data_IF_793588263229
#
_entry.id   IF_793588263229
#
_cell.length_a   1.000
_cell.length_b   1.000
_cell.length_c   1.000
_cell.angle_alpha   90.00
_cell.angle_beta   90.00
_cell.angle_gamma   90.00
#
_symmetry.space_group_name_H-M   'P 1'
#
loop_
_entity.id
_entity.type
_entity.pdbx_description
1 polymer ?
#
# COMPACT_ATOMS: atom_id res chain seq x y z
N UNK A 1 19.15 58.16 2.41
CA UNK A 1 20.07 57.60 2.59
C UNK A 1 19.16 56.33 3.77
N UNK A 2 19.64 55.11 3.35
CA UNK A 2 19.45 53.31 3.54
C UNK A 2 18.51 53.25 4.65
N UNK A 3 17.32 52.29 4.55
CA UNK A 3 17.96 50.63 4.11
C UNK A 3 16.30 50.33 3.46
N UNK A 4 16.38 49.46 3.10
CA UNK A 4 15.24 48.31 2.87
C UNK A 4 15.23 47.34 3.71
N UNK A 5 14.15 47.02 4.80
CA UNK A 5 14.42 45.61 5.43
C UNK A 5 13.43 44.93 4.46
N UNK A 6 14.00 44.05 3.46
CA UNK A 6 12.99 42.56 3.30
C UNK A 6 13.31 41.39 4.34
N UNK A 7 12.88 41.45 4.78
CA UNK A 7 12.65 39.80 5.88
C UNK A 7 12.12 38.59 4.97
N UNK A 8 12.91 37.93 4.96
CA UNK A 8 12.79 36.87 4.01
C UNK A 8 12.38 35.70 4.87
N UNK A 9 11.00 35.88 5.25
CA UNK A 9 10.64 34.28 6.09
C UNK A 9 10.38 33.41 5.38
N UNK A 10 11.97 32.75 4.67
CA UNK A 10 11.95 31.37 4.36
C UNK A 10 11.16 30.13 5.49
N UNK A 11 10.02 30.52 5.39
CA UNK A 11 9.62 28.65 5.65
C UNK A 11 10.46 27.78 5.33
N UNK A 12 11.02 27.24 5.97
CA UNK A 12 11.45 26.10 5.58
C UNK A 12 10.49 25.07 5.64
N UNK A 13 10.30 24.62 4.33
CA UNK A 13 9.24 23.63 3.77
C UNK A 13 9.72 22.39 4.00
N UNK A 14 10.25 22.20 5.33
CA UNK A 14 11.49 21.30 5.59
C UNK A 14 11.25 20.15 6.21
N UNK A 15 10.04 19.30 6.53
CA UNK A 15 9.45 18.14 6.81
C UNK A 15 8.40 17.39 6.50
N UNK A 16 8.37 17.08 5.29
CA UNK A 16 7.59 16.09 4.48
C UNK A 16 7.63 14.98 5.27
N UNK A 17 6.52 14.76 5.87
CA UNK A 17 6.22 13.51 6.72
C UNK A 17 5.70 13.84 8.00
N UNK A 18 4.50 13.65 8.46
CA UNK A 18 4.28 12.98 10.17
C UNK A 18 4.87 11.83 10.41
N UNK A 19 6.04 11.70 11.00
CA UNK A 19 6.82 10.72 11.52
C UNK A 19 6.11 9.65 12.22
N UNK A 20 5.58 8.49 12.02
CA UNK A 20 4.69 7.25 11.86
C UNK A 20 3.38 6.85 10.84
N UNK A 21 3.32 8.11 10.08
CA UNK A 21 2.16 7.85 8.99
C UNK A 21 2.42 7.35 7.79
N UNK A 22 1.90 6.23 6.95
CA UNK A 22 2.45 5.63 5.88
C UNK A 22 1.49 6.41 4.73
N UNK A 23 0.08 6.85 4.71
CA UNK A 23 -0.26 7.53 4.27
C UNK A 23 -1.72 8.61 5.06
N UNK A 24 -2.17 9.40 4.30
CA UNK A 24 -3.49 10.30 4.54
C UNK A 24 -4.25 10.12 3.25
N UNK A 25 -5.60 9.64 3.49
CA UNK A 25 -6.57 9.65 2.48
C UNK A 25 -7.86 10.70 3.04
N UNK A 26 -8.26 12.08 2.70
CA UNK A 26 -9.34 12.55 3.21
C UNK A 26 -9.30 13.19 4.59
N UNK A 27 -7.98 13.11 5.08
CA UNK A 27 -7.53 13.84 6.35
C UNK A 27 -7.80 12.30 7.66
N UNK A 28 -8.06 11.24 6.94
CA UNK A 28 -8.13 10.14 7.76
C UNK A 28 -6.44 9.12 7.22
N UNK A 29 -5.72 8.86 8.74
CA UNK A 29 -4.19 8.72 8.93
C UNK A 29 -4.54 6.97 8.69
N UNK A 30 -3.76 6.52 7.75
CA UNK A 30 -3.04 5.25 7.82
C UNK A 30 -1.48 5.50 8.80
N UNK A 31 -1.36 4.21 10.05
CA UNK A 31 0.02 5.09 10.58
C UNK A 31 1.08 3.27 9.82
N UNK A 32 2.38 3.92 10.02
CA UNK A 32 3.12 2.56 9.99
C UNK A 32 3.26 1.38 10.59
N UNK A 33 2.61 1.70 11.86
CA UNK A 33 2.06 0.60 13.16
C UNK A 33 1.06 -0.40 12.69
N UNK A 34 -0.04 0.18 12.03
CA UNK A 34 -0.93 -0.63 11.44
C UNK A 34 -0.87 -0.98 10.31
N UNK A 35 0.03 -0.29 8.95
CA UNK A 35 0.44 -1.17 8.10
C UNK A 35 1.28 -2.18 8.34
N UNK A 36 2.45 -1.75 9.05
CA UNK A 36 3.07 -3.44 9.73
C UNK A 36 2.45 -4.33 9.92
N UNK A 37 1.69 -4.15 11.12
CA UNK A 37 1.43 -5.12 11.94
C UNK A 37 -0.08 -5.91 10.89
N UNK A 38 -0.51 -5.41 10.14
CA UNK A 38 -1.60 -5.75 8.94
C UNK A 38 -0.79 -6.36 7.99
N UNK A 39 0.49 -6.20 7.59
CA UNK A 39 0.89 -6.65 6.58
C UNK A 39 1.97 -8.28 7.00
N UNK A 40 2.28 -8.29 8.50
CA UNK A 40 2.79 -9.43 9.73
C UNK A 40 1.69 -10.46 9.42
N UNK A 41 0.00 -9.58 9.73
CA UNK A 41 -0.87 -10.74 9.78
C UNK A 41 -1.73 -11.35 8.70
N UNK A 42 -0.80 -10.69 7.81
CA UNK A 42 -1.72 -11.65 6.00
C UNK A 42 -0.55 -12.03 5.66
N UNK A 43 1.18 -11.65 5.74
CA UNK A 43 2.37 -12.30 5.01
C UNK A 43 1.83 -13.93 4.89
N UNK A 44 1.46 -14.93 6.02
CA UNK A 44 1.25 -16.23 6.12
C UNK A 44 0.35 -16.82 4.96
N UNK A 45 -0.49 -15.82 4.33
CA UNK A 45 -1.82 -16.31 3.58
C UNK A 45 -1.74 -15.70 2.43
N UNK A 46 -1.05 -14.37 2.14
CA UNK A 46 -0.71 -13.91 0.94
C UNK A 46 0.20 -14.27 -0.03
N UNK A 47 0.51 -14.95 -0.48
CA UNK A 47 2.18 -15.09 -1.21
C UNK A 47 2.27 -13.86 -2.18
N UNK A 48 3.29 -13.12 -1.81
CA UNK A 48 3.83 -12.20 -3.30
C UNK A 48 3.56 -11.08 -2.85
N UNK A 49 2.79 -10.29 -1.45
CA UNK A 49 1.86 -9.42 -1.70
C UNK A 49 3.08 -8.22 -0.95
N UNK A 50 3.33 -7.13 -1.19
CA UNK A 50 4.28 -6.72 -0.50
C UNK A 50 3.50 -5.60 0.53
N UNK A 51 4.25 -5.00 1.43
CA UNK A 51 3.35 -3.88 1.97
C UNK A 51 2.66 -2.88 1.34
N UNK A 52 3.32 -2.75 0.70
CA UNK A 52 2.65 -1.49 -0.74
C UNK A 52 1.40 -1.76 -1.11
N UNK A 53 0.88 -3.24 -1.79
CA UNK A 53 0.24 -3.58 -1.97
C UNK A 53 -1.20 -3.44 -0.79
N UNK A 54 -0.78 -4.12 0.34
CA UNK A 54 -1.93 -3.59 1.66
C UNK A 54 -1.79 -2.43 2.13
N UNK A 55 -0.62 -1.02 1.50
CA UNK A 55 -1.14 0.50 1.66
C UNK A 55 -1.63 0.73 0.79
N UNK A 56 -1.88 -0.03 -0.68
CA UNK A 56 -2.86 0.36 -1.54
C UNK A 56 -4.26 0.18 -0.83
N UNK A 57 -4.14 -1.02 -0.67
CA UNK A 57 -5.47 -2.04 -0.17
C UNK A 57 -6.33 -0.79 0.77
N UNK A 58 -5.75 -0.38 2.03
CA UNK A 58 -5.91 0.16 3.42
C UNK A 58 -6.30 1.72 2.53
N UNK A 59 -5.93 1.94 1.55
CA UNK A 59 -6.27 3.83 0.52
C UNK A 59 -7.92 3.55 -0.16
N UNK A 60 -7.27 2.46 -0.45
CA UNK A 60 -8.40 2.47 -1.68
C UNK A 60 -9.80 1.38 -1.10
N UNK A 61 -9.85 0.83 0.12
CA UNK A 61 -10.75 0.13 0.88
C UNK A 61 -12.29 0.92 1.04
N UNK A 62 -12.19 2.01 1.96
CA UNK A 62 -13.65 2.65 2.05
C UNK A 62 -14.44 2.92 0.61
N UNK A 63 -13.92 3.55 -0.71
CA UNK A 63 -13.92 3.87 -1.31
C UNK A 63 -14.70 2.70 -2.33
N UNK A 64 -14.20 1.40 -2.35
CA UNK A 64 -14.59 0.52 -2.98
C UNK A 64 -15.82 -0.10 -1.99
N UNK A 65 -15.95 -0.29 -0.65
CA UNK A 65 -17.20 -0.21 0.73
C UNK A 65 -18.13 0.54 0.28
N UNK A 66 -17.63 1.63 0.09
CA UNK A 66 -18.94 2.57 -0.02
C UNK A 66 -19.46 2.49 -1.48
N UNK A 67 -19.06 2.51 -2.66
CA UNK A 67 -19.81 2.07 -3.47
C UNK A 67 -20.53 0.94 -3.82
N UNK A 68 -19.81 -0.54 -3.26
CA UNK A 68 -20.85 -1.41 -2.84
C UNK A 68 -22.24 -1.49 -2.06
N UNK A 69 -21.83 -0.40 -1.38
CA UNK A 69 -22.78 -0.46 -0.25
C UNK A 69 -24.10 0.09 -1.20
N UNK A 70 -23.82 1.36 -1.48
CA UNK A 70 -24.60 2.61 -2.64
C UNK A 70 -25.49 1.28 -3.79
N UNK A 71 -24.43 0.06 -4.05
CA UNK A 71 -25.10 -0.40 -5.46
C UNK A 71 -26.20 -1.50 -4.31
N UNK A 72 -26.26 -1.70 -3.28
CA UNK A 72 -26.86 -2.46 -2.39
C UNK A 72 -26.31 -3.74 -2.02
N UNK A 73 -25.13 -4.15 -2.20
CA UNK A 73 -24.14 -4.96 -1.64
C UNK A 73 -23.23 -4.60 -0.39
N UNK A 74 -24.06 -4.29 0.56
CA UNK A 74 -23.05 -4.32 2.26
C UNK A 74 -22.11 -5.38 1.96
N UNK A 75 -21.12 -5.09 2.76
CA UNK A 75 -19.88 -6.08 3.21
C UNK A 75 -19.77 -5.51 4.70
N UNK A 76 -20.05 -6.66 5.82
CA UNK A 76 -19.95 -6.82 7.12
C UNK A 76 -18.49 -6.93 7.42
N UNK A 77 -17.83 -6.60 8.70
CA UNK A 77 -16.34 -6.94 9.31
C UNK A 77 -16.18 -8.42 9.74
N UNK A 78 -18.12 -9.52 9.99
CA UNK A 78 -17.65 -10.82 10.45
C UNK A 78 -17.87 -11.43 8.88
N UNK A 79 -18.26 -11.12 7.95
CA UNK A 79 -17.90 -11.72 6.72
C UNK A 79 -16.35 -11.63 5.92
N UNK A 80 -16.11 -10.38 6.18
CA UNK A 80 -14.47 -10.11 6.10
C UNK A 80 -13.73 -11.12 6.88
N UNK A 81 -13.79 -11.14 7.87
CA UNK A 81 -13.63 -12.38 8.97
C UNK A 81 -13.13 -13.44 8.46
N UNK A 82 -14.33 -13.98 8.47
CA UNK A 82 -14.59 -15.52 8.18
C UNK A 82 -14.22 -15.89 6.10
N UNK A 83 -13.78 -15.01 5.83
CA UNK A 83 -13.38 -14.93 4.50
C UNK A 83 -11.67 -15.01 5.05
N UNK A 84 -11.02 -14.22 5.58
CA UNK A 84 -9.74 -14.61 6.13
C UNK A 84 -9.23 -15.61 6.73
N UNK A 85 -10.30 -15.85 7.44
CA UNK A 85 -9.97 -17.49 8.17
C UNK A 85 -10.33 -18.74 7.29
N UNK A 86 -11.00 -18.47 6.19
CA UNK A 86 -10.95 -19.68 5.13
C UNK A 86 -10.16 -19.49 4.54
N UNK A 87 -9.23 -18.25 4.14
CA UNK A 87 -8.05 -18.56 2.98
C UNK A 87 -6.86 -19.00 4.43
N UNK A 88 -6.74 -18.59 5.43
CA UNK A 88 -5.72 -18.91 6.60
C UNK A 88 -5.39 -20.62 6.41
N UNK A 89 -6.92 -21.30 6.65
CA UNK A 89 -7.29 -23.04 6.60
C UNK A 89 -6.93 -23.43 5.52
N UNK A 90 -7.13 -22.72 4.46
CA UNK A 90 -6.80 -23.33 3.03
C UNK A 90 -5.10 -23.48 2.29
N UNK A 91 -4.96 -22.28 2.99
CA UNK A 91 -3.27 -21.80 2.60
C UNK A 91 -2.43 -21.77 3.82
N UNK A 92 -2.62 -22.66 4.92
CA UNK A 92 -1.59 -22.97 5.99
C UNK A 92 -2.20 -24.49 6.99
N UNK A 93 -3.75 -24.86 6.69
CA UNK A 93 -4.18 -25.96 6.90
C UNK A 93 -4.88 -25.97 8.47
N UNK A 94 -6.06 -26.58 8.84
CA UNK A 94 -6.91 -26.19 9.97
C UNK A 94 -5.96 -25.42 11.16
N UNK A 95 -4.87 -26.38 11.59
CA UNK A 95 -4.62 -25.86 13.13
C UNK A 95 -3.79 -24.41 12.96
N UNK A 96 -3.11 -24.59 11.97
CA UNK A 96 -2.23 -23.12 11.55
C UNK A 96 -3.68 -22.25 11.42
N UNK A 97 -4.13 -21.81 10.61
CA UNK A 97 -5.08 -20.94 9.90
C UNK A 97 -6.08 -20.26 10.94
N UNK A 98 -6.73 -21.09 12.30
CA UNK A 98 -7.39 -21.16 13.03
C UNK A 98 -6.40 -20.43 13.98
N UNK A 99 -5.21 -20.56 14.08
CA UNK A 99 -4.39 -19.79 15.34
C UNK A 99 -4.34 -18.30 14.76
N UNK A 100 -4.52 -17.80 13.57
CA UNK A 100 -4.23 -16.50 12.88
C UNK A 100 -4.76 -15.69 13.56
N UNK A 101 -4.63 -14.36 13.96
CA UNK A 101 -5.55 -13.04 14.44
C UNK A 101 -5.02 -11.86 13.55
N UNK A 102 -6.78 -11.72 13.22
CA UNK A 102 -7.27 -11.01 12.36
C UNK A 102 -7.11 -9.45 12.73
N UNK A 103 -6.62 -8.03 13.13
CA UNK A 103 -6.80 -7.01 13.52
C UNK A 103 -7.39 -6.30 12.16
N UNK A 104 -8.24 -5.26 12.92
CA UNK A 104 -8.77 -4.37 11.67
C UNK A 104 -8.37 -3.85 10.21
N UNK A 105 -7.12 -3.70 10.43
CA UNK A 105 -6.51 -3.33 8.69
C UNK A 105 -6.41 -4.55 8.05
N UNK A 106 -6.48 -6.25 8.83
CA UNK A 106 -6.35 -7.31 8.17
C UNK A 106 -7.92 -7.31 7.92
N UNK A 107 -8.84 -7.22 8.81
CA UNK A 107 -10.14 -7.16 8.44
C UNK A 107 -10.67 -6.43 7.20
N UNK A 108 -9.85 -4.73 7.18
CA UNK A 108 -9.87 -3.88 6.28
C UNK A 108 -10.06 -4.48 4.66
N UNK A 109 -8.65 -5.16 4.60
CA UNK A 109 -8.44 -5.97 3.69
C UNK A 109 -9.52 -7.35 2.92
N UNK A 110 -9.76 -7.74 3.81
CA UNK A 110 -10.81 -8.68 3.60
C UNK A 110 -12.23 -8.28 3.13
N UNK A 111 -12.41 -6.81 3.63
CA UNK A 111 -13.79 -6.06 3.46
C UNK A 111 -13.30 -5.44 1.69
N UNK A 112 -12.15 -5.01 1.39
CA UNK A 112 -12.14 -4.94 0.14
C UNK A 112 -11.95 -5.86 -0.73
N UNK A 113 -11.65 -7.05 -0.05
CA UNK A 113 -11.52 -7.87 -1.27
C UNK A 113 -13.61 -8.58 -1.69
N UNK A 114 -13.87 -8.73 -0.58
CA UNK A 114 -15.61 -9.04 -0.60
C UNK A 114 -16.11 -7.64 -1.75
N UNK A 115 -15.96 -6.23 -1.28
CA UNK A 115 -16.20 -5.04 -1.98
C UNK A 115 -15.94 -5.58 -3.31
N UNK A 116 -14.69 -5.86 -3.87
CA UNK A 116 -14.48 -5.30 -4.68
C UNK A 116 -14.86 -7.23 -5.94
N UNK A 117 -15.08 -8.25 -5.38
CA UNK A 117 -16.30 -9.18 -5.95
C UNK A 117 -17.07 -9.07 -5.86
N UNK A 118 -17.59 -7.96 -5.36
CA UNK A 118 -19.20 -7.76 -4.83
C UNK A 118 -19.47 -6.91 -6.35
N UNK A 119 -18.63 -6.03 -6.88
CA UNK A 119 -18.75 -5.01 -7.66
C UNK A 119 -18.51 -5.37 -9.13
N UNK A 120 -17.64 -6.41 -8.92
CA UNK A 120 -17.33 -7.28 -10.60
C UNK A 120 -18.73 -8.21 -11.00
N UNK A 121 -19.32 -8.30 -9.61
CA UNK A 121 -20.61 -9.55 -9.92
C UNK A 121 -21.83 -8.25 -10.46
N UNK A 122 -22.16 -7.26 -10.08
CA UNK A 122 -23.13 -6.44 -10.84
C UNK A 122 -23.77 -6.57 -12.17
N UNK A 123 -24.48 -6.65 -12.38
CA UNK A 123 -25.36 -6.40 -13.68
C UNK A 123 -24.09 -5.15 -14.66
N UNK A 124 -24.83 -3.97 -13.98
CA UNK A 124 -24.03 -3.20 -13.95
C UNK A 124 -22.18 -2.40 -13.56
N UNK A 125 -21.66 -3.79 -13.74
CA UNK A 125 -20.00 -3.75 -12.76
C UNK A 125 -19.27 -2.65 -13.47
N UNK A 126 -19.05 -2.10 -14.95
CA UNK A 126 -18.37 -1.18 -15.43
C UNK A 126 -19.00 0.14 -14.95
N UNK A 127 -20.12 0.48 -14.57
CA UNK A 127 -20.70 2.05 -14.30
C UNK A 127 -19.69 2.05 -12.59
N UNK A 128 -20.38 0.80 -11.99
CA UNK A 128 -19.37 0.54 -10.57
C UNK A 128 -17.72 0.55 -9.94
N UNK A 129 -17.76 0.40 -11.17
CA UNK A 129 -15.70 1.17 -11.40
C UNK A 129 -15.01 2.17 -11.86
N UNK A 130 -15.91 2.43 -12.63
CA UNK A 130 -15.91 4.21 -13.20
C UNK A 130 -16.28 4.71 -11.96
N UNK A 131 -17.37 4.58 -11.38
CA UNK A 131 -17.51 5.65 -10.08
C UNK A 131 -17.02 5.34 -9.00
N UNK A 132 -16.20 4.18 -8.65
CA UNK A 132 -15.22 3.72 -7.66
C UNK A 132 -13.93 4.99 -8.14
N UNK A 133 -13.45 4.40 -9.21
CA UNK A 133 -12.53 5.21 -10.21
C UNK A 133 -12.30 6.89 -9.97
N UNK A 134 -13.60 7.25 -10.25
CA UNK A 134 -14.07 8.56 -9.73
C UNK A 134 -13.90 9.17 -8.76
N UNK A 135 -14.00 8.47 -7.51
CA UNK A 135 -14.09 8.54 -6.27
C UNK A 135 -12.76 8.62 -5.62
N UNK A 136 -11.54 7.45 -6.08
CA UNK A 136 -10.48 7.45 -5.55
C UNK A 136 -10.03 8.66 -5.91
N UNK A 137 -10.01 9.18 -7.39
CA UNK A 137 -9.25 10.00 -8.28
C UNK A 137 -9.64 11.60 -7.41
N UNK A 138 -10.57 11.61 -6.91
CA UNK A 138 -11.04 13.08 -6.27
C UNK A 138 -10.89 12.99 -5.17
N UNK A 139 -10.04 11.98 -4.09
CA UNK A 139 -9.38 11.86 -2.63
C UNK A 139 -8.60 12.90 -2.81
N UNK A 140 -8.18 13.68 -1.46
CA UNK A 140 -6.74 13.66 -0.99
C UNK A 140 -6.28 12.94 -0.41
N UNK A 141 -5.06 12.13 -1.51
CA UNK A 141 -4.58 11.00 -1.19
C UNK A 141 -3.14 11.35 -1.01
N UNK A 142 -2.51 11.55 0.19
CA UNK A 142 -0.50 11.74 0.53
C UNK A 142 -0.59 10.30 0.68
N UNK A 143 0.62 9.61 0.08
CA UNK A 143 1.70 8.82 0.67
C UNK A 143 3.29 9.05 1.10
N UNK A 144 3.02 8.58 2.02
CA UNK A 144 4.70 9.37 2.69
C UNK A 144 5.62 8.41 1.48
N UNK A 145 6.57 9.11 1.19
CA UNK A 145 7.77 8.75 0.38
C UNK A 145 8.41 8.01 0.03
N UNK A 146 8.62 7.28 1.72
CA UNK A 146 9.49 6.30 2.02
C UNK A 146 8.63 4.62 1.42
N UNK A 147 7.21 4.89 1.30
CA UNK A 147 6.27 3.90 0.83
C UNK A 147 6.45 3.92 -0.56
N UNK A 148 6.45 5.29 -1.18
CA UNK A 148 6.45 4.93 -2.60
C UNK A 148 5.44 6.36 -3.16
N UNK A 149 4.62 6.24 -4.09
CA UNK A 149 3.50 6.87 -5.09
C UNK A 149 2.35 6.08 -4.93
N UNK A 150 1.55 6.70 -4.99
CA UNK A 150 -0.11 6.16 -5.41
C UNK A 150 0.23 6.60 -6.78
N UNK A 151 -0.49 5.63 -7.15
CA UNK A 151 -0.55 5.80 -9.20
C UNK A 151 -1.91 6.00 -9.13
N UNK A 152 -1.96 6.28 -10.73
CA UNK A 152 -3.29 6.05 -11.66
C UNK A 152 -4.22 4.67 -11.72
N UNK A 153 -3.05 3.87 -11.48
CA UNK A 153 -3.35 2.24 -11.60
C UNK A 153 -4.21 2.14 -10.18
N UNK A 154 -4.15 3.04 -9.15
CA UNK A 154 -4.46 2.41 -7.58
C UNK A 154 -4.06 2.22 -6.93
N UNK A 155 -3.13 2.09 -7.12
CA UNK A 155 -1.71 1.29 -6.37
C UNK A 155 -0.12 2.10 -5.65
N UNK A 156 0.51 1.55 -4.60
CA UNK A 156 1.31 2.06 -4.55
C UNK A 156 2.69 1.71 -5.05
N UNK A 157 2.93 2.43 -6.37
CA UNK A 157 4.58 2.36 -6.39
C UNK A 157 5.46 2.18 -5.75
N UNK A 158 6.37 1.76 -5.57
CA UNK A 158 7.51 1.20 -4.89
C UNK A 158 8.43 2.50 -4.52
N UNK A 159 8.96 3.23 -4.06
CA UNK A 159 10.29 4.13 -4.50
C UNK A 159 11.08 4.14 -5.34
N UNK A 160 11.53 4.71 -6.28
CA UNK A 160 12.65 5.07 -7.44
C UNK A 160 14.07 4.38 -6.54
N UNK A 161 14.40 3.27 -7.14
CA UNK A 161 15.79 2.78 -6.55
C UNK A 161 16.86 3.95 -6.82
N UNK A 162 17.50 4.50 -5.92
CA UNK A 162 18.83 5.58 -6.02
C UNK A 162 19.89 4.73 -7.26
N UNK A 163 20.29 5.65 -8.12
CA UNK A 163 21.31 5.46 -9.27
C UNK A 163 22.52 4.49 -8.99
N UNK A 164 22.77 4.71 -7.84
CA UNK A 164 24.08 3.84 -7.19
C UNK A 164 23.69 2.25 -6.42
N UNK A 165 22.51 1.99 -6.33
CA UNK A 165 21.90 0.51 -5.82
C UNK A 165 22.11 0.17 -7.67
N UNK A 166 22.93 -0.87 -8.02
CA UNK A 166 22.97 -1.68 -9.29
C UNK A 166 21.77 -2.94 -8.61
N UNK A 167 20.94 -3.02 -10.03
CA UNK A 167 19.97 -4.12 -9.53
C UNK A 167 20.82 -5.34 -9.63
N UNK A 168 20.09 -6.73 -8.94
CA UNK A 168 20.36 -7.80 -8.57
C UNK A 168 21.24 -8.49 -9.68
N UNK A 169 22.72 -8.63 -9.88
CA UNK A 169 23.07 -9.09 -10.92
C UNK A 169 24.53 -8.44 -11.61
N UNK A 170 24.79 -6.89 -11.21
CA UNK A 170 26.01 -6.20 -11.43
C UNK A 170 27.11 -6.46 -10.73
N UNK A 171 27.28 -7.61 -9.63
CA UNK A 171 28.42 -7.95 -8.81
C UNK A 171 29.50 -8.82 -9.60
N UNK A 172 28.53 -9.25 -10.81
CA UNK A 172 29.60 -10.40 -11.20
C UNK A 172 30.69 -9.86 -12.28
N UNK A 173 31.48 -9.24 -12.38
CA UNK A 173 32.35 -9.22 -13.15
C UNK A 173 33.69 -7.95 -13.07
N UNK A 174 34.37 -7.64 -11.79
CA UNK A 174 35.30 -6.68 -11.53
C UNK A 174 35.97 -6.92 -10.46
N UNK A 175 36.78 -8.47 -10.10
CA UNK A 175 38.17 -8.80 -10.04
C UNK A 175 38.45 -8.74 -11.22
N UNK A 176 39.06 -7.47 -11.80
CA UNK A 176 40.22 -7.80 -12.36
C UNK A 176 41.66 -8.12 -11.85
N UNK A 177 41.81 -9.42 -12.08
CA UNK A 177 43.18 -10.23 -11.65
C UNK A 177 44.63 -9.40 -12.39
N UNK A 178 45.27 -8.82 -11.21
CA UNK A 178 46.63 -8.12 -11.81
C UNK A 178 47.06 -8.60 -12.54
N UNK A 179 47.65 -8.75 -13.98
CA UNK A 179 48.26 -9.47 -14.97
C UNK A 179 49.88 -9.54 -14.57
N UNK A 180 50.31 -10.85 -14.35
CA UNK A 180 51.78 -10.87 -13.96
C UNK A 180 53.04 -9.90 -14.86
N UNK A 181 53.54 -9.28 -14.47
CA UNK A 181 54.27 -8.34 -14.90
C UNK A 181 55.35 -9.53 -15.84
N UNK A 182 55.63 -9.02 -16.72
CA UNK A 182 56.83 -10.46 -17.59
C UNK A 182 58.45 -9.52 -16.81
N UNK A 183 58.88 -10.42 -16.16
CA UNK A 183 60.53 -10.19 -15.58
C UNK A 183 61.32 -10.62 -16.79
N UNK A 184 62.40 -9.67 -16.98
CA UNK A 184 63.57 -9.61 -17.99
C UNK A 184 64.58 -10.77 -17.98
#
# INVERSE_FOLDING_TARGET
MVAAAVVAGGLLAGCAGQPGTAAVVDGRTITTAELATTYEQLEPIFNGAGAQDVLGVLITEPFAAQVAAEKGVGVNDDEALELLRSVAVQSLGEEKGEALEFGPGAIAVGRYSLAASALQGLEDAQAAAEDYQGRVAAADIEVNPRFGEFTDDLVVAPPAAPSWVVPEGGRDGSSATPEPEPTP
#
